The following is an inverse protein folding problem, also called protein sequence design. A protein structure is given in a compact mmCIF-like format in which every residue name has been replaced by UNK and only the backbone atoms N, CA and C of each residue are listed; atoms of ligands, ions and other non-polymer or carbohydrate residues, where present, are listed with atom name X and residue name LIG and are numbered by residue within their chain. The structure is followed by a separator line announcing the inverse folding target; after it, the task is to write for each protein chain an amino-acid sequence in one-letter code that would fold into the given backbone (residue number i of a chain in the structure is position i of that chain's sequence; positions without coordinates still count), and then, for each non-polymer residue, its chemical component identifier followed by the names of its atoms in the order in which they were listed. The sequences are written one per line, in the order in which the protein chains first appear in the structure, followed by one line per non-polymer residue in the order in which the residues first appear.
data_IF_987737859972
#
_entry.id   IF_987737859972
#
_cell.length_a   1.000
_cell.length_b   1.000
_cell.length_c   1.000
_cell.angle_alpha   90.00
_cell.angle_beta   90.00
_cell.angle_gamma   90.00
#
_symmetry.space_group_name_H-M   'P 1'
#
loop_
_entity.id
_entity.type
_entity.pdbx_description
1 polymer ?
#
# COMPACT_ATOMS: atom_id res chain seq x y z
N UNK A 1 3.09 -35.37 -40.73
CA UNK A 1 2.50 -34.33 -40.01
C UNK A 1 2.41 -34.82 -38.63
N UNK A 2 3.35 -33.51 -37.64
CA UNK A 2 3.06 -33.91 -36.01
C UNK A 2 1.75 -33.39 -35.70
N UNK A 3 0.96 -34.42 -35.21
CA UNK A 3 -0.46 -33.86 -34.89
C UNK A 3 -0.19 -33.06 -33.76
N UNK A 4 -0.35 -31.56 -33.48
CA UNK A 4 -0.25 -30.53 -32.14
C UNK A 4 -0.91 -31.02 -31.28
N UNK A 5 -1.41 -31.99 -30.01
CA UNK A 5 -1.69 -31.71 -28.94
C UNK A 5 -2.76 -30.73 -28.63
N UNK A 6 -3.76 -30.10 -28.98
CA UNK A 6 -4.29 -29.29 -28.65
C UNK A 6 -4.82 -29.27 -26.86
N UNK A 7 -4.83 -28.31 -25.74
CA UNK A 7 -5.49 -28.04 -24.85
C UNK A 7 -6.89 -29.16 -25.06
N UNK A 8 -7.13 -29.54 -23.95
CA UNK A 8 -8.57 -30.37 -23.36
C UNK A 8 -9.04 -29.09 -22.73
N UNK A 9 -10.18 -29.20 -22.83
CA UNK A 9 -11.49 -28.26 -22.39
C UNK A 9 -11.30 -28.19 -20.92
N UNK A 10 -11.14 -29.51 -20.20
CA UNK A 10 -10.74 -29.80 -18.62
C UNK A 10 -9.61 -29.04 -18.58
N UNK A 11 -8.28 -29.04 -18.97
CA UNK A 11 -7.40 -28.66 -18.47
C UNK A 11 -7.36 -26.59 -18.10
N UNK A 12 -8.14 -26.65 -19.13
CA UNK A 12 -8.32 -24.69 -19.06
C UNK A 12 -9.19 -24.41 -18.16
N UNK A 13 -10.52 -25.37 -17.56
CA UNK A 13 -11.37 -25.09 -16.76
C UNK A 13 -10.76 -24.93 -15.44
N UNK A 14 -9.98 -26.24 -14.80
CA UNK A 14 -9.00 -25.88 -13.79
C UNK A 14 -8.36 -24.99 -13.65
N UNK A 15 -7.50 -24.17 -14.46
CA UNK A 15 -7.16 -23.18 -14.39
C UNK A 15 -7.95 -22.07 -14.62
N UNK A 16 -8.88 -21.58 -15.01
CA UNK A 16 -9.63 -20.37 -14.74
C UNK A 16 -10.35 -20.47 -13.24
N UNK A 17 -10.51 -22.08 -12.66
CA UNK A 17 -10.92 -22.45 -11.37
C UNK A 17 -10.17 -22.03 -10.39
N UNK A 18 -8.89 -22.36 -10.51
CA UNK A 18 -7.59 -21.43 -9.09
C UNK A 18 -7.48 -20.62 -9.68
N UNK A 19 -7.21 -19.80 -10.59
CA UNK A 19 -7.00 -18.40 -10.66
C UNK A 19 -8.54 -17.81 -9.92
N UNK A 20 -9.44 -17.88 -10.62
CA UNK A 20 -10.83 -17.18 -9.61
C UNK A 20 -10.67 -17.85 -8.19
N UNK A 21 -10.59 -18.48 -7.43
CA UNK A 21 -10.34 -18.64 -6.31
C UNK A 21 -8.98 -17.53 -5.27
N UNK A 22 -7.99 -17.94 -6.09
CA UNK A 22 -7.05 -16.87 -5.75
C UNK A 22 -7.17 -15.64 -5.99
N UNK A 23 -7.80 -14.78 -6.97
CA UNK A 23 -8.52 -13.44 -7.03
C UNK A 23 -9.54 -13.31 -6.25
N UNK A 24 -10.18 -14.14 -6.06
CA UNK A 24 -11.11 -13.86 -5.19
C UNK A 24 -10.88 -13.54 -3.66
N UNK A 25 -9.69 -14.10 -3.07
CA UNK A 25 -8.78 -13.80 -1.40
C UNK A 25 -8.00 -12.65 -1.82
N UNK A 26 -7.26 -12.38 -2.87
CA UNK A 26 -6.34 -11.36 -3.08
C UNK A 26 -7.08 -10.08 -3.06
N UNK A 27 -8.04 -9.98 -4.14
CA UNK A 27 -8.80 -8.61 -4.16
C UNK A 27 -9.32 -7.48 -3.25
N UNK A 28 -9.93 -8.11 -1.72
CA UNK A 28 -10.12 -7.41 -0.80
C UNK A 28 -8.66 -7.32 0.20
N UNK A 29 -8.14 -8.26 0.27
CA UNK A 29 -6.83 -8.21 1.21
C UNK A 29 -5.82 -6.77 0.49
N UNK A 30 -5.72 -7.16 -0.78
CA UNK A 30 -5.07 -5.55 -1.35
C UNK A 30 -5.83 -4.53 -1.18
N UNK A 31 -6.82 -4.15 -1.18
CA UNK A 31 -7.53 -2.99 -0.76
C UNK A 31 -7.12 -2.83 0.46
N UNK A 32 -7.48 -3.97 1.49
CA UNK A 32 -6.75 -3.59 2.74
C UNK A 32 -5.20 -2.95 3.18
N UNK A 33 -4.65 -4.07 2.43
CA UNK A 33 -2.97 -3.16 2.34
C UNK A 33 -2.89 -2.12 1.80
N UNK A 34 -3.40 -1.19 0.67
CA UNK A 34 -2.93 -0.37 0.17
C UNK A 34 -3.62 0.86 1.04
N UNK A 35 -5.30 0.77 1.78
CA UNK A 35 -5.15 1.52 2.88
C UNK A 35 -4.56 1.53 4.21
N UNK A 36 -3.68 0.14 4.69
CA UNK A 36 -2.84 0.53 5.71
C UNK A 36 -1.93 1.41 4.78
N UNK A 37 -1.48 1.21 3.87
CA UNK A 37 0.46 1.71 2.90
C UNK A 37 -0.20 3.17 3.25
N UNK A 38 -1.42 3.68 2.88
CA UNK A 38 -1.44 4.92 3.15
C UNK A 38 -1.42 5.87 4.30
N UNK A 39 -2.13 5.31 5.45
CA UNK A 39 -2.12 5.11 6.85
C UNK A 39 -0.73 5.48 6.88
N UNK A 40 0.04 4.16 6.78
CA UNK A 40 1.24 4.08 7.57
C UNK A 40 2.48 5.23 6.88
N UNK A 41 2.26 6.29 5.35
CA UNK A 41 2.79 7.17 4.90
C UNK A 41 2.41 7.99 5.77
N UNK A 42 0.89 8.31 6.63
CA UNK A 42 0.47 9.50 6.97
C UNK A 42 1.10 9.69 8.34
N UNK A 43 1.16 8.36 8.77
CA UNK A 43 1.63 8.50 10.25
C UNK A 43 2.94 8.62 10.24
N UNK A 44 4.21 8.14 9.72
CA UNK A 44 5.40 8.58 8.50
C UNK A 44 5.45 10.14 8.79
N UNK A 45 5.13 10.51 7.98
CA UNK A 45 4.89 12.32 7.80
C UNK A 45 4.64 13.23 8.73
N UNK A 46 3.67 12.76 10.02
CA UNK A 46 3.21 13.41 11.30
C UNK A 46 4.34 12.98 12.33
N UNK A 47 4.97 12.07 12.09
CA UNK A 47 6.05 11.59 12.79
C UNK A 47 7.26 12.25 12.87
N UNK A 48 8.01 12.97 11.36
CA UNK A 48 8.73 13.84 10.62
C UNK A 48 8.43 15.05 11.19
N UNK A 49 7.39 15.52 11.02
CA UNK A 49 6.80 16.89 11.47
C UNK A 49 7.11 17.19 12.70
N UNK A 50 6.26 16.25 13.84
CA UNK A 50 6.47 16.54 15.35
C UNK A 50 7.51 15.83 15.55
N UNK A 51 8.57 15.50 15.08
CA UNK A 51 9.78 15.66 15.47
C UNK A 51 10.88 16.76 15.20
N UNK A 52 10.40 17.24 13.84
CA UNK A 52 10.97 19.07 13.16
C UNK A 52 10.65 19.73 14.21
N UNK A 53 9.51 19.78 14.79
CA UNK A 53 8.76 20.69 15.83
C UNK A 53 9.51 20.69 16.86
N UNK A 54 9.82 19.05 17.27
CA UNK A 54 10.66 19.14 19.01
C UNK A 54 11.98 19.25 19.05
N UNK A 55 12.55 19.47 17.69
CA UNK A 55 14.10 20.25 17.33
C UNK A 55 13.73 21.71 17.17
N UNK A 56 13.04 22.50 16.46
CA UNK A 56 12.90 23.31 16.34
C UNK A 56 12.98 24.23 18.09
N UNK A 57 11.75 23.71 18.94
CA UNK A 57 11.73 24.31 20.72
C UNK A 57 12.84 23.94 20.88
N UNK A 58 13.46 22.72 21.43
CA UNK A 58 14.79 22.48 21.08
C UNK A 58 15.92 23.66 21.32
N UNK A 59 16.10 24.23 19.93
CA UNK A 59 16.54 24.83 19.40
C UNK A 59 16.43 26.96 19.37
N UNK A 60 15.50 26.98 19.99
CA UNK A 60 14.59 28.11 19.75
C UNK A 60 13.62 28.27 21.45
N UNK A 61 14.27 28.57 22.23
CA UNK A 61 14.02 28.61 23.75
C UNK A 61 12.35 28.27 23.94
N UNK A 62 12.18 27.11 23.48
CA UNK A 62 10.61 26.31 23.72
C UNK A 62 9.44 27.05 23.24
N UNK A 63 10.13 27.40 22.30
CA UNK A 63 8.66 28.87 21.14
C UNK A 63 8.22 27.73 19.56
N UNK A 64 7.36 27.86 19.73
CA UNK A 64 6.80 26.73 18.43
C UNK A 64 6.74 28.28 17.45
N UNK A 65 7.28 27.33 16.00
CA UNK A 65 7.23 28.45 15.09
C UNK A 65 6.28 29.33 14.28
N UNK A 66 6.34 30.56 14.26
CA UNK A 66 5.01 31.42 13.97
C UNK A 66 4.76 31.70 12.78
N UNK A 67 3.90 32.07 12.52
CA UNK A 67 3.38 32.10 10.51
C UNK A 67 3.41 33.54 10.84
N UNK A 68 4.58 34.56 10.60
CA UNK A 68 5.27 35.48 9.34
C UNK A 68 4.82 35.73 8.62
N UNK A 69 3.49 35.49 8.46
CA UNK A 69 3.59 35.84 6.43
C UNK A 69 3.54 37.22 6.72
N UNK A 70 4.60 37.93 5.80
CA UNK A 70 4.93 38.99 5.23
C UNK A 70 3.19 39.69 4.29
#
# INVERSE_FOLDING_TARGET
MRRRRGFTLIELLVVIAIIAILAAILFPVFARARKAAMASTCQSNLKQIGNAMKMYLSDWDDTYPTNRAK
#
